data_IF_058451812528
#
_entry.id   IF_058451812528
#
_cell.length_a   1.000
_cell.length_b   1.000
_cell.length_c   1.000
_cell.angle_alpha   90.00
_cell.angle_beta   90.00
_cell.angle_gamma   90.00
#
_symmetry.space_group_name_H-M   'P 1'
#
loop_
_entity.id
_entity.type
_entity.pdbx_description
1 polymer ?
#
# COMPACT_ATOMS: atom_id res chain seq x y z
N UNK A 1 -20.56 -19.35 -0.20
CA UNK A 1 -20.66 -18.24 0.03
C UNK A 1 -19.43 -17.45 0.27
N UNK A 2 -19.46 -16.45 -0.50
CA UNK A 2 -18.33 -15.47 0.17
C UNK A 2 -18.49 -14.25 0.94
N UNK A 3 -19.40 -13.97 1.37
CA UNK A 3 -19.60 -13.83 2.50
C UNK A 3 -18.61 -13.66 3.71
N UNK A 4 -18.13 -12.59 3.49
CA UNK A 4 -16.79 -12.23 4.82
C UNK A 4 -17.49 -12.11 6.11
N UNK A 5 -17.76 -13.05 7.31
CA UNK A 5 -17.82 -12.38 8.73
C UNK A 5 -17.06 -12.10 9.22
N UNK A 6 -17.17 -10.84 9.97
CA UNK A 6 -15.99 -9.94 10.69
C UNK A 6 -16.85 -10.75 12.36
N UNK A 7 -15.84 -11.15 12.60
CA UNK A 7 -15.69 -11.61 14.19
C UNK A 7 -15.65 -10.31 15.19
N UNK A 8 -16.62 -9.68 15.88
CA UNK A 8 -16.81 -9.10 17.05
C UNK A 8 -16.11 -9.35 18.37
N UNK A 9 -15.98 -10.58 18.17
CA UNK A 9 -15.39 -10.44 19.94
C UNK A 9 -13.68 -10.67 19.61
N UNK A 10 -13.16 -10.24 19.12
CA UNK A 10 -11.32 -10.11 18.47
C UNK A 10 -10.82 -9.16 19.84
N UNK A 11 -10.34 -8.66 19.91
CA UNK A 11 -9.69 -8.09 21.00
C UNK A 11 -8.12 -7.45 20.38
N UNK A 12 -7.75 -6.28 20.37
CA UNK A 12 -6.65 -5.74 20.56
C UNK A 12 -5.62 -6.51 21.68
N UNK A 13 -4.31 -6.85 21.62
CA UNK A 13 -3.21 -7.11 22.87
C UNK A 13 -3.33 -5.55 23.10
N UNK A 14 -2.98 -5.20 24.60
CA UNK A 14 -3.36 -3.93 25.22
C UNK A 14 -1.92 -2.99 24.81
N UNK A 15 -2.50 -1.80 24.64
CA UNK A 15 -1.29 -0.95 23.69
C UNK A 15 -0.70 -1.29 22.38
N UNK A 16 -1.31 -2.43 21.97
CA UNK A 16 -1.18 -2.30 20.32
C UNK A 16 -2.55 -2.12 19.80
N UNK A 17 -1.96 -2.73 18.07
CA UNK A 17 -2.86 -2.85 17.20
C UNK A 17 -3.00 -4.46 17.00
N UNK A 18 -2.94 -5.15 17.34
CA UNK A 18 -2.58 -6.80 16.92
C UNK A 18 -3.43 -7.48 17.71
N UNK A 19 -3.94 -8.51 17.65
CA UNK A 19 -4.56 -10.03 18.37
C UNK A 19 -3.88 -10.57 18.74
N UNK A 20 -2.35 -11.21 17.75
CA UNK A 20 -1.10 -11.72 18.55
C UNK A 20 -0.34 -10.54 18.91
N UNK A 21 0.96 -11.19 19.99
CA UNK A 21 2.28 -10.91 20.29
C UNK A 21 2.78 -10.96 19.11
N UNK A 22 4.00 -10.48 18.81
CA UNK A 22 5.23 -11.22 17.88
C UNK A 22 5.70 -12.66 18.21
N UNK A 23 5.48 -13.25 19.26
CA UNK A 23 5.71 -14.48 19.92
C UNK A 23 4.78 -15.65 19.06
N UNK A 24 3.26 -15.18 19.32
CA UNK A 24 2.47 -15.92 19.02
C UNK A 24 2.41 -15.91 17.23
N UNK A 25 2.65 -14.74 16.94
CA UNK A 25 2.56 -14.59 15.27
C UNK A 25 3.93 -15.65 14.57
N UNK A 26 5.24 -15.43 15.13
CA UNK A 26 6.10 -16.54 14.95
C UNK A 26 5.61 -17.85 14.59
N UNK A 27 5.02 -18.10 15.91
CA UNK A 27 4.94 -19.55 16.16
C UNK A 27 3.81 -20.12 15.31
N UNK A 28 2.93 -19.40 15.14
CA UNK A 28 1.54 -19.90 13.50
C UNK A 28 2.61 -19.77 12.71
N UNK A 29 2.87 -18.61 12.17
CA UNK A 29 3.41 -18.75 10.81
C UNK A 29 5.12 -19.16 10.63
N UNK A 30 5.66 -19.26 11.34
CA UNK A 30 6.98 -20.04 10.79
C UNK A 30 7.08 -21.33 10.20
N UNK A 31 6.29 -22.43 10.95
CA UNK A 31 5.70 -23.45 10.06
C UNK A 31 5.69 -23.63 9.00
N UNK A 32 5.14 -22.97 8.22
CA UNK A 32 4.11 -22.49 6.85
C UNK A 32 4.96 -21.78 6.02
N UNK A 33 6.51 -21.26 6.41
CA UNK A 33 7.40 -20.29 5.33
C UNK A 33 7.90 -21.43 4.11
N UNK A 34 8.06 -22.53 4.55
CA UNK A 34 8.56 -23.65 3.91
C UNK A 34 7.72 -24.20 2.73
N UNK A 35 6.49 -24.35 3.37
CA UNK A 35 5.00 -24.70 2.29
C UNK A 35 4.95 -23.44 1.32
N UNK A 36 5.07 -22.28 1.40
CA UNK A 36 5.07 -20.92 0.39
C UNK A 36 6.78 -20.87 -0.19
N UNK A 37 7.04 -21.57 0.17
CA UNK A 37 8.63 -21.46 -0.89
C UNK A 37 9.76 -21.05 -0.38
N UNK A 38 9.59 -19.88 0.77
CA UNK A 38 10.56 -19.61 1.31
C UNK A 38 11.51 -19.91 1.85
N UNK A 39 12.97 -20.05 1.11
CA UNK A 39 13.73 -20.31 1.59
C UNK A 39 14.68 -20.02 2.75
N UNK A 40 14.67 -19.20 2.97
CA UNK A 40 15.99 -17.78 3.71
C UNK A 40 15.14 -16.48 3.75
N UNK A 41 15.19 -16.50 5.70
CA UNK A 41 15.16 -15.00 5.76
C UNK A 41 16.42 -14.59 6.61
N UNK A 42 16.54 -13.21 6.64
CA UNK A 42 17.67 -12.78 6.96
C UNK A 42 17.76 -11.41 7.25
N UNK A 43 18.58 -10.75 8.29
CA UNK A 43 18.79 -9.11 8.87
C UNK A 43 19.16 -8.47 7.28
N UNK A 44 18.89 -7.82 6.83
CA UNK A 44 19.59 -6.72 5.99
C UNK A 44 20.09 -4.84 6.99
N UNK A 45 20.01 -4.95 8.14
CA UNK A 45 19.52 -3.85 8.64
C UNK A 45 21.23 -3.29 8.79
N UNK A 46 22.11 -4.30 8.75
CA UNK A 46 23.61 -3.89 8.87
C UNK A 46 23.93 -3.17 7.51
N UNK A 47 23.31 -3.18 6.23
CA UNK A 47 23.97 -2.77 5.00
C UNK A 47 23.97 -1.42 4.62
N UNK A 48 22.10 -0.91 5.70
CA UNK A 48 22.69 0.83 5.75
C UNK A 48 23.30 1.42 7.40
N UNK A 49 23.44 2.65 7.33
CA UNK A 49 23.97 3.01 8.62
C UNK A 49 23.27 3.52 9.82
N UNK A 50 21.65 3.69 9.00
CA UNK A 50 20.80 4.04 9.94
C UNK A 50 20.34 3.13 11.05
N UNK A 51 20.85 1.75 10.77
CA UNK A 51 20.64 1.12 11.94
C UNK A 51 18.63 1.10 12.28
N UNK A 52 17.96 0.79 11.48
CA UNK A 52 16.17 0.29 11.86
C UNK A 52 16.39 -0.88 11.50
N UNK A 53 15.93 -1.63 12.26
CA UNK A 53 15.49 -3.11 11.21
C UNK A 53 15.00 -3.08 10.06
N UNK A 54 15.56 -4.06 9.08
CA UNK A 54 14.77 -4.70 8.08
C UNK A 54 15.17 -6.04 7.83
N UNK A 55 14.80 -6.69 7.35
CA UNK A 55 14.58 -8.27 7.09
C UNK A 55 14.13 -8.42 5.25
N UNK A 56 14.80 -10.17 5.07
CA UNK A 56 14.57 -10.22 3.94
C UNK A 56 14.28 -11.10 3.72
N UNK A 57 13.25 -12.02 2.69
CA UNK A 57 12.88 -13.11 2.63
C UNK A 57 13.10 -13.93 1.38
N UNK A 58 13.32 -14.51 1.13
CA UNK A 58 14.02 -15.34 -0.38
C UNK A 58 12.86 -16.64 -0.82
N UNK A 59 11.94 -16.36 -1.74
CA UNK A 59 11.37 -17.42 -2.46
C UNK A 59 11.89 -17.38 -4.24
N UNK A 60 12.73 -18.46 -4.04
CA UNK A 60 12.95 -18.33 -5.60
C UNK A 60 11.57 -18.82 -6.41
N UNK A 61 11.04 -19.50 -6.04
CA UNK A 61 9.95 -20.27 -6.80
C UNK A 61 8.46 -19.68 -6.86
N UNK A 62 8.89 -18.16 -6.68
CA UNK A 62 8.01 -17.22 -6.85
C UNK A 62 7.41 -17.03 -8.87
N UNK A 63 6.21 -16.88 -8.80
CA UNK A 63 5.66 -16.81 -10.33
C UNK A 63 6.29 -16.14 -11.30
N UNK A 64 6.76 -16.60 -12.32
CA UNK A 64 6.98 -15.19 -13.42
C UNK A 64 5.98 -13.99 -13.47
N UNK A 65 6.87 -12.80 -13.08
CA UNK A 65 6.59 -11.42 -13.60
C UNK A 65 6.04 -11.16 -11.92
N UNK A 66 6.38 -11.69 -10.60
CA UNK A 66 6.63 -11.71 -9.55
C UNK A 66 8.29 -11.39 -9.20
N UNK A 67 8.36 -10.81 -8.06
CA UNK A 67 10.26 -11.09 -7.54
C UNK A 67 9.96 -12.18 -6.60
N UNK A 68 11.73 -12.23 -6.39
CA UNK A 68 12.11 -13.02 -5.20
C UNK A 68 11.99 -12.97 -4.08
N UNK A 69 12.02 -11.23 -3.88
CA UNK A 69 12.61 -11.17 -2.45
C UNK A 69 11.87 -10.23 -2.05
N UNK A 70 11.46 -10.30 -1.20
CA UNK A 70 10.48 -9.34 -0.42
C UNK A 70 10.97 -8.90 1.22
N UNK A 71 10.57 -7.96 1.41
CA UNK A 71 11.19 -7.28 2.85
C UNK A 71 10.49 -7.13 3.65
N UNK A 72 10.91 -6.84 5.14
CA UNK A 72 9.86 -6.30 6.36
C UNK A 72 10.79 -5.45 7.04
N UNK A 73 9.98 -4.59 7.50
CA UNK A 73 10.28 -3.56 8.45
C UNK A 73 9.63 -3.22 9.67
N UNK A 74 10.25 -2.97 10.39
CA UNK A 74 9.89 -2.71 11.96
C UNK A 74 10.42 -1.84 12.81
N UNK A 75 10.00 -1.77 14.10
CA UNK A 75 10.92 -0.82 14.96
C UNK A 75 12.06 -1.78 15.78
N UNK A 76 11.24 -3.00 16.45
CA UNK A 76 12.13 -4.36 16.31
C UNK A 76 12.76 -4.91 15.27
N UNK A 77 13.57 -5.79 15.31
CA UNK A 77 13.78 -7.16 14.97
C UNK A 77 13.25 -8.02 14.70
N UNK A 78 11.93 -8.48 15.56
CA UNK A 78 11.14 -9.25 15.71
C UNK A 78 9.71 -8.63 14.95
N UNK A 79 9.38 -7.59 15.17
CA UNK A 79 8.14 -6.90 14.05
C UNK A 79 9.16 -6.56 12.36
N UNK A 80 10.26 -6.49 12.51
CA UNK A 80 10.63 -6.58 11.29
C UNK A 80 10.35 -8.22 10.24
N UNK A 81 11.45 -8.72 10.79
CA UNK A 81 10.95 -10.56 10.88
C UNK A 81 9.97 -10.93 10.34
N UNK A 82 8.61 -10.84 11.07
CA UNK A 82 7.36 -10.74 11.11
C UNK A 82 6.75 -10.11 9.75
N UNK A 83 6.97 -9.20 9.38
CA UNK A 83 6.74 -8.32 8.33
C UNK A 83 7.23 -8.73 7.11
N UNK A 84 8.34 -9.45 6.98
CA UNK A 84 9.38 -9.73 5.87
C UNK A 84 8.28 -10.99 5.66
N UNK A 85 8.06 -12.01 6.96
CA UNK A 85 7.37 -13.25 6.82
C UNK A 85 5.90 -13.03 6.30
N UNK A 86 4.71 -12.58 6.71
CA UNK A 86 3.40 -11.86 6.44
C UNK A 86 3.74 -11.48 4.70
N UNK A 87 4.43 -10.94 4.45
CA UNK A 87 4.64 -10.18 2.87
C UNK A 87 5.04 -11.45 2.19
N UNK A 88 5.99 -12.50 2.73
CA UNK A 88 6.10 -13.52 1.55
C UNK A 88 4.53 -14.33 1.72
N UNK A 89 3.68 -14.39 2.67
CA UNK A 89 1.80 -14.86 2.61
C UNK A 89 1.06 -14.69 1.95
N UNK A 90 1.27 -13.40 1.83
CA UNK A 90 0.82 -12.01 0.88
C UNK A 90 0.70 -12.31 -0.76
N UNK A 91 1.94 -12.57 -0.93
CA UNK A 91 3.12 -12.43 -2.09
C UNK A 91 2.73 -13.84 -3.14
N UNK A 92 2.81 -15.01 -2.12
CA UNK A 92 2.66 -16.37 -2.58
C UNK A 92 0.90 -16.28 -2.48
N UNK A 93 -0.04 -16.06 -2.03
CA UNK A 93 -1.16 -16.28 -2.12
C UNK A 93 -1.88 -15.70 -2.93
N UNK A 94 -1.28 -14.76 -3.41
CA UNK A 94 -1.93 -13.81 -4.69
C UNK A 94 -1.56 -14.33 -6.08
N UNK A 95 -0.49 -15.24 -6.19
CA UNK A 95 -0.50 -16.02 -7.35
C UNK A 95 -1.56 -16.82 -7.52
N UNK A 96 -1.90 -17.21 -8.71
CA UNK A 96 -3.18 -18.38 -9.55
C UNK A 96 -2.28 -19.39 -8.93
N UNK A 97 -3.07 -20.57 -8.91
CA UNK A 97 -3.39 -22.25 -8.79
C UNK A 97 -2.50 -22.44 -10.19
N UNK A 98 -2.27 -22.11 -11.12
CA UNK A 98 -1.95 -22.69 -12.63
C UNK A 98 -0.84 -22.55 -12.58
N UNK A 99 0.07 -21.16 -12.00
CA UNK A 99 1.46 -20.60 -11.35
C UNK A 99 2.11 -20.68 -10.27
N UNK A 100 1.55 -21.09 -9.44
CA UNK A 100 2.22 -20.93 -8.24
C UNK A 100 2.68 -22.73 -7.97
N UNK A 101 4.08 -22.18 -7.72
CA UNK A 101 4.79 -23.35 -7.85
C UNK A 101 5.11 -24.25 -6.67
N UNK A 102 4.40 -23.58 -5.74
CA UNK A 102 4.69 -23.87 -4.30
C UNK A 102 2.55 -24.76 -3.70
N UNK A 103 1.79 -23.72 -4.03
CA UNK A 103 0.45 -24.27 -3.63
C UNK A 103 -0.47 -24.64 -4.89
N UNK A 104 -0.46 -25.83 -4.76
CA UNK A 104 -2.09 -26.65 -5.69
C UNK A 104 -3.06 -26.46 -4.56
N UNK A 105 -3.53 -25.52 -4.26
CA UNK A 105 -5.25 -25.57 -3.70
C UNK A 105 -5.63 -24.25 -4.22
N UNK A 106 -6.90 -24.18 -5.03
CA UNK A 106 -7.91 -23.24 -5.67
C UNK A 106 -8.21 -22.13 -3.66
N UNK A 107 -8.43 -20.95 -4.54
CA UNK A 107 -9.27 -19.79 -3.28
C UNK A 107 -10.70 -20.69 -3.37
N UNK A 108 -11.80 -20.48 -2.14
CA UNK A 108 -12.55 -20.57 -1.61
C UNK A 108 -13.76 -19.65 -2.69
N UNK A 109 -13.02 -18.12 -3.74
CA UNK A 109 -13.60 -17.51 -4.57
C UNK A 109 -14.08 -18.42 -6.04
N UNK A 110 -15.35 -18.02 -6.61
CA UNK A 110 -16.08 -18.70 -7.39
C UNK A 110 -15.02 -18.07 -8.86
N UNK A 111 -14.84 -18.66 -10.20
CA UNK A 111 -14.04 -18.11 -10.76
C UNK A 111 -14.64 -18.17 -12.44
N UNK A 112 -14.43 -17.63 -13.41
CA UNK A 112 -15.21 -17.69 -14.70
C UNK A 112 -14.62 -16.68 -15.79
N UNK A 113 -14.42 -17.33 -16.98
CA UNK A 113 -14.23 -16.39 -18.00
C UNK A 113 -15.48 -16.17 -18.98
N UNK A 114 -16.01 -14.56 -19.01
CA UNK A 114 -17.34 -14.38 -19.53
C UNK A 114 -17.01 -12.68 -20.07
N UNK A 115 -17.36 -12.43 -21.02
CA UNK A 115 -17.85 -11.09 -21.79
C UNK A 115 -19.08 -10.08 -20.55
N UNK A 116 -18.33 -9.17 -20.27
CA UNK A 116 -19.19 -8.04 -19.24
C UNK A 116 -20.61 -8.35 -19.59
N UNK A 117 -21.20 -8.30 -21.31
CA UNK A 117 -22.44 -8.10 -22.05
C UNK A 117 -23.29 -9.54 -20.92
N UNK A 118 -22.83 -10.31 -21.15
CA UNK A 118 -23.17 -11.47 -21.17
C UNK A 118 -23.19 -12.56 -19.56
N UNK A 119 -22.23 -12.03 -18.81
CA UNK A 119 -22.00 -12.33 -17.61
C UNK A 119 -22.97 -11.61 -16.73
N UNK A 120 -23.42 -10.08 -16.67
CA UNK A 120 -24.21 -9.39 -16.60
C UNK A 120 -25.66 -9.87 -16.47
N UNK A 121 -26.39 -10.88 -17.25
CA UNK A 121 -27.16 -11.30 -16.80
C UNK A 121 -27.92 -12.13 -16.06
N UNK A 122 -26.85 -12.32 -15.09
CA UNK A 122 -26.86 -13.71 -13.80
C UNK A 122 -26.13 -13.15 -13.09
N UNK A 123 -25.48 -12.16 -13.04
CA UNK A 123 -24.07 -11.83 -12.02
C UNK A 123 -24.18 -10.53 -11.59
N UNK A 124 -24.09 -9.70 -10.20
CA UNK A 124 -23.50 -8.78 -10.29
C UNK A 124 -21.63 -8.53 -10.57
N UNK A 125 -21.79 -7.40 -11.63
CA UNK A 125 -20.20 -7.28 -12.09
C UNK A 125 -19.70 -5.69 -11.60
N UNK A 126 -18.83 -5.63 -11.22
CA UNK A 126 -17.97 -4.39 -11.57
C UNK A 126 -18.06 -4.15 -12.38
N UNK A 127 -18.26 -2.51 -12.91
CA UNK A 127 -18.23 -1.96 -13.60
C UNK A 127 -16.26 -1.66 -14.16
N UNK A 128 -16.27 -2.46 -15.26
CA UNK A 128 -14.47 -2.77 -15.43
C UNK A 128 -13.52 -1.11 -15.37
N UNK A 129 -14.75 -0.12 -16.21
CA UNK A 129 -14.67 1.20 -16.55
C UNK A 129 -13.98 1.80 -14.73
N UNK A 130 -14.49 1.55 -13.95
CA UNK A 130 -14.67 2.32 -12.36
C UNK A 130 -13.11 1.82 -11.80
N UNK A 131 -12.12 0.56 -12.52
CA UNK A 131 -10.88 0.26 -12.28
C UNK A 131 -9.42 1.26 -13.19
N UNK A 132 -10.20 3.09 -13.24
CA UNK A 132 -9.10 3.49 -14.23
C UNK A 132 -8.91 2.74 -15.21
N UNK A 133 -8.98 2.25 -16.03
CA UNK A 133 -8.61 1.65 -17.62
C UNK A 133 -8.05 3.00 -18.56
N UNK A 134 -6.97 2.78 -19.02
CA UNK A 134 -6.28 3.65 -19.30
C UNK A 134 -6.75 4.14 -21.02
N UNK A 135 -7.42 2.80 -21.30
CA UNK A 135 -8.37 2.54 -22.83
C UNK A 135 -9.61 1.67 -22.32
N UNK A 136 -11.02 2.75 -22.67
CA UNK A 136 -12.26 1.54 -22.33
C UNK A 136 -11.95 0.35 -22.85
N UNK A 137 -13.09 -0.88 -22.63
CA UNK A 137 -12.92 -2.08 -23.16
C UNK A 137 -13.96 -2.65 -23.60
N UNK A 138 -14.04 -3.19 -24.73
CA UNK A 138 -15.15 -3.55 -25.17
C UNK A 138 -15.99 -4.16 -24.42
N UNK A 139 -17.37 -4.17 -24.43
CA UNK A 139 -18.48 -5.25 -23.46
C UNK A 139 -18.72 -6.82 -23.83
N UNK A 140 -18.61 -6.81 -25.34
CA UNK A 140 -18.24 -8.17 -25.68
C UNK A 140 -17.02 -8.78 -25.83
N UNK A 141 -15.72 -8.54 -25.15
CA UNK A 141 -14.44 -8.87 -24.65
C UNK A 141 -14.53 -9.84 -23.70
N UNK A 142 -14.00 -11.09 -23.58
CA UNK A 142 -13.94 -11.95 -22.67
C UNK A 142 -13.35 -11.05 -21.84
N UNK A 143 -13.57 -11.75 -20.28
CA UNK A 143 -12.89 -10.94 -19.28
C UNK A 143 -13.14 -11.97 -18.03
N UNK A 144 -12.53 -11.96 -17.71
CA UNK A 144 -12.24 -13.40 -16.48
C UNK A 144 -12.42 -12.59 -15.10
N UNK A 145 -13.21 -13.28 -14.54
CA UNK A 145 -14.15 -12.69 -13.01
C UNK A 145 -13.97 -14.02 -11.94
N UNK A 146 -13.66 -12.98 -11.32
CA UNK A 146 -13.52 -13.50 -9.35
C UNK A 146 -15.03 -13.07 -8.50
N UNK A 147 -15.16 -13.71 -7.99
CA UNK A 147 -16.24 -13.30 -6.61
C UNK A 147 -15.61 -12.86 -5.54
N UNK A 148 -15.71 -11.39 -5.22
CA UNK A 148 -15.66 -10.72 -3.98
C UNK A 148 -16.80 -10.57 -3.10
N UNK A 149 -16.83 -9.78 -2.25
CA UNK A 149 -17.57 -9.33 -1.11
C UNK A 149 -17.48 -8.05 -1.40
N UNK A 150 -18.66 -6.70 -1.51
CA UNK A 150 -18.63 -5.68 -1.31
C UNK A 150 -18.84 -5.20 0.15
N UNK A 151 -18.36 -4.79 0.87
CA UNK A 151 -18.16 -4.28 2.36
C UNK A 151 -18.94 -2.84 2.49
N UNK A 152 -19.23 -2.16 1.47
CA UNK A 152 -20.27 -0.96 2.10
C UNK A 152 -21.36 -1.31 1.52
N UNK A 153 -21.61 -2.27 0.12
CA UNK A 153 -22.98 -2.71 -0.16
C UNK A 153 -23.37 -4.09 0.29
N UNK A 154 -22.74 -4.57 1.22
CA UNK A 154 -22.89 -6.02 1.65
C UNK A 154 -23.73 -7.02 0.84
N UNK A 155 -22.74 -6.92 -0.37
CA UNK A 155 -23.12 -8.06 -1.21
C UNK A 155 -22.42 -8.92 -1.62
N UNK A 156 -22.70 -10.15 -2.67
CA UNK A 156 -21.68 -10.76 -3.70
C UNK A 156 -21.67 -9.75 -4.68
N UNK A 157 -20.14 -9.75 -5.48
CA UNK A 157 -19.84 -8.58 -6.67
C UNK A 157 -18.45 -9.86 -7.09
N UNK A 158 -18.95 -9.94 -8.80
CA UNK A 158 -17.63 -10.16 -9.69
C UNK A 158 -17.03 -9.08 -10.03
N UNK A 159 -15.30 -9.26 -9.53
CA UNK A 159 -14.55 -8.24 -10.38
C UNK A 159 -13.26 -8.70 -11.48
N UNK A 160 -13.06 -8.34 -11.69
CA UNK A 160 -11.56 -8.72 -12.96
C UNK A 160 -10.97 -9.77 -12.19
N UNK A 161 -10.31 -10.73 -12.50
CA UNK A 161 -9.15 -11.45 -11.86
C UNK A 161 -7.76 -10.84 -12.11
N UNK A 162 -7.79 -9.35 -12.98
CA UNK A 162 -6.62 -8.93 -13.38
C UNK A 162 -6.69 -8.12 -12.02
N UNK A 163 -7.43 -7.16 -11.40
CA UNK A 163 -7.42 -6.59 -10.65
C UNK A 163 -7.51 -7.45 -8.58
N UNK A 164 -7.35 -8.89 -8.79
CA UNK A 164 -7.38 -9.79 -7.93
C UNK A 164 -5.49 -9.84 -7.68
N UNK A 165 -5.41 -10.81 -8.63
CA UNK A 165 -3.86 -11.57 -8.75
C UNK A 165 -2.75 -10.88 -8.89
N UNK A 166 -1.53 -11.23 -8.56
CA UNK A 166 -0.31 -10.99 -8.98
C UNK A 166 0.60 -11.61 -8.67
N UNK A 167 1.27 -12.29 -9.83
CA UNK A 167 1.40 -11.66 -11.15
C UNK A 167 0.16 -12.36 -12.31
N UNK A 168 -0.56 -11.30 -13.12
CA UNK A 168 -1.40 -12.05 -13.59
C UNK A 168 -1.59 -11.62 -15.17
N UNK A 169 -1.34 -12.89 -16.22
CA UNK A 169 -1.61 -12.73 -17.16
C UNK A 169 -3.16 -13.53 -17.49
N UNK A 170 -3.98 -12.41 -18.55
CA UNK A 170 -5.24 -13.42 -18.93
C UNK A 170 -5.06 -14.45 -19.55
N UNK A 171 -6.04 -15.52 -19.20
CA UNK A 171 -5.92 -16.81 -19.71
C UNK A 171 -6.58 -16.91 -20.97
N UNK A 172 -6.31 -17.85 -21.93
CA UNK A 172 -6.96 -18.09 -22.99
C UNK A 172 -6.82 -16.87 -24.05
N UNK A 173 -8.39 -16.57 -24.13
CA UNK A 173 -8.55 -15.08 -25.01
C UNK A 173 -9.20 -13.91 -24.31
N UNK A 174 -9.00 -13.92 -23.04
CA UNK A 174 -9.95 -12.77 -22.00
C UNK A 174 -8.73 -11.73 -22.37
N UNK A 175 -9.41 -10.44 -21.51
CA UNK A 175 -8.71 -9.64 -22.14
C UNK A 175 -7.36 -9.16 -20.75
N UNK A 176 -6.26 -9.26 -20.75
CA UNK A 176 -5.54 -8.60 -20.33
C UNK A 176 -5.73 -6.92 -19.66
N UNK A 177 -6.22 -6.16 -18.55
CA UNK A 177 -6.94 -4.82 -18.13
C UNK A 177 -6.01 -3.83 -18.36
N UNK A 178 -4.71 -3.65 -17.39
CA UNK A 178 -3.77 -3.55 -17.18
C UNK A 178 -2.60 -4.18 -16.48
N UNK A 179 -1.74 -3.75 -16.28
CA UNK A 179 -0.15 -4.71 -15.16
C UNK A 179 -0.87 -4.50 -14.30
N UNK A 180 -1.11 -5.96 -13.64
CA UNK A 180 -1.08 -6.22 -12.53
C UNK A 180 -0.25 -5.62 -11.17
N UNK A 181 -0.94 -5.32 -10.16
CA UNK A 181 0.56 -4.63 -9.36
C UNK A 181 -0.34 -5.31 -7.94
N UNK A 182 0.18 -4.86 -6.91
CA UNK A 182 0.44 -5.79 -5.64
C UNK A 182 -0.99 -5.01 -4.60
N UNK A 183 -1.21 -3.90 -4.75
CA UNK A 183 -1.97 -2.46 -4.08
C UNK A 183 -3.00 -3.21 -3.26
N UNK A 184 -3.51 -3.55 -2.12
CA UNK A 184 -4.09 -3.72 -1.40
C UNK A 184 -4.69 -5.31 -1.35
N UNK A 185 -3.22 -5.91 -1.47
CA UNK A 185 -3.12 -7.44 -0.84
C UNK A 185 -2.59 -7.26 0.50
N UNK A 186 -3.17 -7.89 0.87
CA UNK A 186 -2.99 -8.37 3.04
C UNK A 186 -2.93 -9.36 3.40
N UNK A 187 -1.68 -9.50 4.32
CA UNK A 187 -2.28 -11.06 5.09
C UNK A 187 -2.44 -10.19 6.51
N UNK A 188 -2.67 -10.85 7.50
CA UNK A 188 -3.33 -10.48 8.83
C UNK A 188 -2.58 -12.20 9.74
N UNK A 189 -2.76 -11.60 11.12
CA UNK A 189 -2.84 -12.95 12.13
C UNK A 189 -4.40 -13.65 12.08
N UNK A 190 -5.32 -12.78 11.45
CA UNK A 190 -6.90 -12.71 11.75
C UNK A 190 -7.31 -12.19 10.65
N UNK A 191 -8.36 -12.51 9.72
CA UNK A 191 -8.99 -12.41 7.85
C UNK A 191 -9.51 -10.56 8.65
N UNK A 192 -10.03 -10.07 9.96
CA UNK A 192 -10.23 -8.74 10.13
C UNK A 192 -8.70 -7.61 10.10
N UNK A 193 -7.39 -8.06 10.78
CA UNK A 193 -6.27 -7.27 10.47
C UNK A 193 -5.81 -7.20 8.92
N UNK A 194 -5.74 -8.49 8.27
CA UNK A 194 -5.34 -8.43 6.89
C UNK A 194 -6.52 -7.32 6.10
N UNK A 195 -7.82 -7.57 6.54
CA UNK A 195 -8.97 -6.58 5.72
C UNK A 195 -8.61 -5.27 6.12
N UNK A 196 -8.51 -4.99 7.47
CA UNK A 196 -8.30 -3.67 8.08
C UNK A 196 -6.77 -2.70 7.15
N UNK A 197 -5.66 -3.91 7.13
CA UNK A 197 -4.37 -3.61 6.40
C UNK A 197 -4.86 -3.29 4.87
N UNK A 198 -5.46 -4.06 4.15
CA UNK A 198 -5.38 -4.00 2.78
C UNK A 198 -6.33 -2.67 2.28
N UNK A 199 -7.25 -2.04 2.85
CA UNK A 199 -8.26 -0.95 2.92
C UNK A 199 -7.17 0.13 3.10
N UNK A 200 -6.33 0.20 4.53
CA UNK A 200 -5.63 0.85 4.83
C UNK A 200 -4.70 1.36 3.71
N UNK A 201 -3.97 0.69 3.10
CA UNK A 201 -3.01 0.26 1.96
C UNK A 201 -3.70 0.92 1.04
N UNK A 202 -5.07 0.38 -0.03
CA UNK A 202 -5.82 1.00 -0.84
C UNK A 202 -5.71 2.76 -0.57
N UNK A 203 -6.47 3.20 0.84
CA UNK A 203 -6.31 4.58 1.14
C UNK A 203 -5.15 5.13 0.86
N UNK A 204 -3.79 5.02 1.64
CA UNK A 204 -2.23 5.15 1.59
C UNK A 204 -1.95 5.68 -0.08
N UNK A 205 -2.42 4.72 -0.75
CA UNK A 205 -1.38 4.72 -2.74
C UNK A 205 -2.73 6.00 -3.31
N UNK A 206 -4.07 6.10 -2.70
CA UNK A 206 -4.57 7.29 -3.44
C UNK A 206 -4.27 8.43 -2.77
N UNK A 207 -4.32 8.74 -1.07
CA UNK A 207 -3.36 10.07 -1.32
C UNK A 207 -2.18 10.17 -1.61
N UNK A 208 -1.36 9.29 -1.70
CA UNK A 208 0.16 9.36 -2.56
C UNK A 208 0.15 9.72 -3.91
N UNK A 209 -0.98 9.41 -4.69
CA UNK A 209 -1.29 9.30 -6.18
C UNK A 209 -1.43 11.14 -6.18
N UNK A 210 -2.75 10.90 -5.22
CA UNK A 210 -3.41 12.63 -5.15
C UNK A 210 -2.39 13.72 -4.94
N UNK A 211 -1.33 13.18 -4.12
CA UNK A 211 -0.02 14.34 -3.91
C UNK A 211 0.81 14.51 -4.57
N UNK A 212 1.17 13.48 -5.33
CA UNK A 212 2.14 13.10 -6.19
C UNK A 212 2.07 13.56 -7.66
N UNK A 213 0.54 13.40 -7.66
CA UNK A 213 0.02 14.25 -9.24
C UNK A 213 -0.30 16.00 -9.44
N UNK A 214 -0.64 16.23 -7.96
CA UNK A 214 -0.52 17.73 -7.78
C UNK A 214 0.48 18.41 -7.44
N UNK A 215 1.48 17.59 -6.66
CA UNK A 215 3.10 18.18 -6.14
C UNK A 215 2.37 18.91 -4.71
N UNK A 216 1.51 18.51 -4.27
CA UNK A 216 1.27 19.35 -2.85
C UNK A 216 1.50 18.18 -1.93
N UNK A 217 2.40 18.05 -1.00
CA UNK A 217 2.80 17.20 -0.30
C UNK A 217 1.70 17.24 1.11
N UNK A 218 1.11 18.33 1.25
CA UNK A 218 0.56 18.75 2.30
C UNK A 218 0.86 19.32 3.14
N UNK A 219 0.95 19.02 4.98
CA UNK A 219 1.75 19.95 5.87
C UNK A 219 2.83 19.17 6.59
N UNK A 220 3.76 19.60 6.50
CA UNK A 220 5.14 18.98 7.41
C UNK A 220 5.14 18.98 9.00
N UNK A 221 5.33 17.60 9.16
CA UNK A 221 4.78 16.63 10.18
C UNK A 221 5.99 17.12 11.34
N UNK A 222 5.59 17.91 12.36
CA UNK A 222 7.52 18.04 13.24
C UNK A 222 7.09 17.26 14.06
N UNK A 223 7.88 16.29 14.66
CA UNK A 223 8.31 15.35 15.77
C UNK A 223 8.58 16.15 17.34
N UNK A 224 8.64 15.90 18.17
CA UNK A 224 9.50 16.12 19.84
C UNK A 224 9.66 15.21 19.87
N UNK A 225 10.77 15.20 21.27
CA UNK A 225 11.14 14.12 22.42
C UNK A 225 9.63 13.04 23.27
N UNK A 226 8.47 13.64 22.68
CA UNK A 226 7.16 13.67 23.48
C UNK A 226 6.57 12.45 22.44
N UNK A 227 7.06 12.41 21.54
CA UNK A 227 6.32 11.31 20.47
C UNK A 227 7.40 10.43 20.59
N UNK A 228 8.21 9.78 21.01
CA UNK A 228 8.85 8.78 21.91
C UNK A 228 9.37 8.11 20.49
N UNK A 229 9.07 6.32 20.35
CA UNK A 229 9.63 5.77 19.54
C UNK A 229 9.96 6.23 18.10
N UNK A 230 8.64 7.25 17.76
CA UNK A 230 8.39 7.93 16.35
C UNK A 230 9.82 8.78 15.90
N UNK A 231 9.95 9.74 17.03
CA UNK A 231 11.48 10.97 17.32
C UNK A 231 12.41 9.88 17.29
N UNK A 232 12.08 9.17 18.34
CA UNK A 232 13.40 8.39 18.41
C UNK A 232 14.03 7.54 16.69
N UNK A 233 13.18 7.21 15.92
CA UNK A 233 13.53 6.38 14.41
C UNK A 233 14.12 7.72 13.87
N UNK A 234 13.43 8.78 14.10
CA UNK A 234 13.60 10.19 13.36
C UNK A 234 15.44 10.32 13.86
N UNK A 235 15.38 10.48 14.98
CA UNK A 235 17.06 10.43 15.39
C UNK A 235 18.11 9.51 14.75
N UNK A 236 17.61 8.49 14.77
CA UNK A 236 18.37 7.56 14.07
C UNK A 236 19.04 7.72 12.47
N UNK A 237 18.10 8.52 11.73
CA UNK A 237 18.26 8.85 10.51
C UNK A 237 19.30 10.35 10.39
N UNK A 238 18.97 11.41 11.27
CA UNK A 238 20.18 12.64 11.49
C UNK A 238 21.26 12.35 11.48
N UNK A 239 21.45 11.55 13.31
CA UNK A 239 22.76 11.18 13.70
C UNK A 239 23.34 10.20 12.61
N UNK A 240 22.52 9.90 11.36
CA UNK A 240 23.30 8.55 10.12
C UNK A 240 23.57 9.84 9.36
N UNK A 241 23.39 11.10 9.18
CA UNK A 241 23.58 12.37 7.97
C UNK A 241 22.51 12.11 7.21
N UNK A 242 21.43 11.64 7.53
CA UNK A 242 20.25 11.72 6.18
C UNK A 242 19.45 12.58 6.79
N UNK A 243 18.94 13.33 6.09
CA UNK A 243 17.68 14.47 6.51
C UNK A 243 16.73 13.50 6.32
N UNK A 244 15.74 13.95 6.85
CA UNK A 244 14.08 12.73 6.81
C UNK A 244 12.69 13.97 7.56
N UNK A 245 12.05 14.19 6.02
CA UNK A 245 11.15 15.21 6.33
C UNK A 245 9.62 14.36 6.57
N UNK A 246 8.95 14.02 7.30
CA UNK A 246 7.68 13.95 7.41
C UNK A 246 6.70 14.47 6.75
N UNK A 247 5.53 14.18 6.38
CA UNK A 247 4.56 14.52 5.32
C UNK A 247 3.09 14.45 5.58
N UNK A 248 2.12 15.07 5.72
CA UNK A 248 0.48 14.81 6.60
C UNK A 248 0.03 14.91 5.24
N UNK A 249 -0.71 14.08 4.63
CA UNK A 249 -0.93 14.54 2.88
C UNK A 249 -2.63 14.69 3.57
N UNK A 250 -3.12 15.72 2.97
CA UNK A 250 -4.03 16.00 2.94
C UNK A 250 -5.23 14.79 1.96
N UNK A 251 -6.30 14.43 2.51
CA UNK A 251 -7.25 13.67 1.75
C UNK A 251 -8.03 13.54 2.15
N UNK A 252 -9.58 13.29 1.70
CA UNK A 252 -10.96 13.36 1.79
C UNK A 252 -11.68 12.49 2.51
N UNK A 253 -10.82 11.47 2.86
CA UNK A 253 -11.21 10.71 4.46
C UNK A 253 -10.02 11.19 5.57
N UNK A 254 -10.83 11.13 6.93
CA UNK A 254 -9.83 11.25 8.03
C UNK A 254 -8.85 10.24 8.52
N UNK A 255 -8.85 9.12 7.37
CA UNK A 255 -7.41 8.40 8.16
C UNK A 255 -6.33 9.13 7.62
N UNK A 256 -5.16 8.91 8.29
CA UNK A 256 -3.94 9.89 8.68
C UNK A 256 -3.00 8.53 7.76
N UNK A 257 -2.67 9.18 6.61
CA UNK A 257 -1.52 9.16 6.06
C UNK A 257 -0.22 9.93 5.83
N UNK A 258 1.24 9.41 6.24
CA UNK A 258 2.06 10.15 6.38
C UNK A 258 2.85 9.54 4.89
N UNK A 259 4.07 10.51 4.50
CA UNK A 259 5.71 9.97 3.56
C UNK A 259 6.30 10.84 4.28
N UNK A 260 7.44 9.83 4.42
CA UNK A 260 8.35 9.81 5.03
C UNK A 260 9.66 10.07 4.33
N UNK A 261 9.90 11.28 3.44
CA UNK A 261 11.13 11.66 2.72
C UNK A 261 12.56 11.84 3.16
N UNK A 262 12.95 10.87 2.64
CA UNK A 262 14.71 10.92 2.90
C UNK A 262 15.35 11.97 2.10
N UNK A 263 16.87 12.78 2.81
CA UNK A 263 17.76 12.94 1.69
C UNK A 263 19.21 13.07 2.64
N UNK A 264 20.13 12.23 2.04
CA UNK A 264 21.23 11.75 2.20
C UNK A 264 22.52 12.86 1.87
N UNK A 265 22.40 13.58 2.62
CA UNK A 265 23.63 14.82 2.47
C UNK A 265 25.02 14.58 2.28
N UNK A 266 25.15 13.49 2.67
CA UNK A 266 26.85 12.78 2.81
C UNK A 266 27.23 12.13 1.28
N UNK A 267 26.18 10.83 1.02
CA UNK A 267 26.69 10.51 -0.50
C UNK A 267 26.23 11.18 -1.18
N UNK A 268 24.97 11.89 -1.40
CA UNK A 268 24.35 12.65 -1.83
C UNK A 268 24.11 11.56 -3.28
N UNK A 269 23.59 10.37 -3.76
CA UNK A 269 22.99 9.48 -4.16
C UNK A 269 21.62 9.73 -4.61
N UNK A 270 22.07 10.35 -5.88
CA UNK A 270 20.30 10.50 -6.36
C UNK A 270 19.22 8.48 -6.23
N UNK A 271 19.65 7.30 -6.26
CA UNK A 271 18.94 6.41 -6.04
C UNK A 271 18.49 6.50 -4.47
N UNK A 272 18.77 7.09 -3.80
CA UNK A 272 18.73 7.07 -2.25
C UNK A 272 18.15 8.10 -1.93
N UNK A 273 17.22 8.67 -2.89
CA UNK A 273 16.44 10.04 -3.12
C UNK A 273 14.81 8.82 -2.19
N UNK A 274 14.61 7.62 -1.54
CA UNK A 274 13.67 7.11 -1.65
C UNK A 274 12.38 8.13 -0.63
N UNK A 275 11.23 7.25 -0.25
CA UNK A 275 10.50 7.79 0.66
C UNK A 275 9.56 6.51 0.93
N UNK A 276 9.09 6.90 2.36
CA UNK A 276 8.45 5.54 3.00
C UNK A 276 6.98 6.26 3.23
N UNK A 277 5.69 5.26 2.81
CA UNK A 277 4.21 5.74 3.16
C UNK A 277 3.97 5.00 4.36
N UNK A 278 2.67 5.51 5.00
CA UNK A 278 1.71 4.46 6.07
C UNK A 278 0.64 5.28 6.34
N UNK A 279 -0.27 4.76 6.41
CA UNK A 279 -1.39 5.47 6.31
C UNK A 279 -1.85 4.32 7.87
N UNK A 280 -2.77 4.94 8.70
CA UNK A 280 -3.34 4.58 9.55
C UNK A 280 -4.64 5.21 10.25
N UNK A 281 -5.22 4.65 11.21
CA UNK A 281 -6.34 5.53 12.15
C UNK A 281 -5.95 5.89 13.09
N UNK A 282 -4.76 5.54 13.67
CA UNK A 282 -3.82 6.01 14.48
C UNK A 282 -2.76 6.78 14.04
N UNK A 283 -2.45 7.99 13.97
CA UNK A 283 -1.42 8.71 13.93
C UNK A 283 -0.11 8.39 13.96
N UNK A 284 -0.13 7.99 15.56
CA UNK A 284 1.40 7.70 15.71
C UNK A 284 2.11 6.27 14.71
N UNK A 285 1.15 5.47 14.41
CA UNK A 285 1.22 3.93 13.41
C UNK A 285 1.36 4.69 12.49
N UNK A 286 0.84 5.73 12.13
CA UNK A 286 1.25 6.00 10.33
C UNK A 286 2.43 6.90 9.87
N UNK A 287 2.96 6.92 11.33
CA UNK A 287 4.12 7.63 10.95
C UNK A 287 5.56 6.86 11.35
N UNK A 288 5.28 5.97 12.08
CA UNK A 288 6.01 4.85 12.47
C UNK A 288 6.25 4.08 11.05
N UNK A 289 5.13 4.09 10.12
CA UNK A 289 5.01 2.61 9.23
C UNK A 289 5.95 3.54 7.96
N UNK A 290 5.75 4.95 8.37
CA UNK A 290 6.19 5.98 6.84
C UNK A 290 7.66 5.70 7.28
N UNK A 291 8.29 6.46 8.44
CA UNK A 291 9.76 6.40 8.41
C UNK A 291 10.29 4.41 8.49
N UNK A 292 9.79 3.74 9.29
CA UNK A 292 10.19 2.28 8.55
C UNK A 292 9.91 2.12 7.38
N UNK A 293 9.38 2.27 6.51
CA UNK A 293 9.25 1.95 5.41
C UNK A 293 10.13 2.98 4.47
N UNK A 294 10.80 4.34 5.15
CA UNK A 294 12.00 4.71 4.69
C UNK A 294 13.23 4.05 4.53
N UNK A 295 13.41 3.56 5.66
CA UNK A 295 14.52 3.22 5.91
C UNK A 295 14.49 1.73 5.35
N UNK A 296 13.09 0.97 5.03
CA UNK A 296 13.09 -0.12 4.27
C UNK A 296 13.58 0.12 2.12
N UNK A 297 12.96 0.79 1.95
CA UNK A 297 13.32 1.40 0.98
C UNK A 297 14.89 1.41 0.52
N UNK A 298 15.86 2.30 1.67
CA UNK A 298 17.27 2.49 1.44
C UNK A 298 18.10 1.65 1.45
N UNK A 299 17.62 0.68 2.34
CA UNK A 299 18.40 -0.72 2.88
C UNK A 299 18.36 -1.88 1.37
N UNK A 300 16.67 -1.72 0.97
CA UNK A 300 16.82 -2.66 -0.48
C UNK A 300 17.54 -1.84 -1.86
N UNK A 301 17.81 -0.57 -1.36
CA UNK A 301 18.33 -0.34 -2.95
C UNK A 301 19.83 -0.29 -2.66
N UNK A 302 20.35 -0.35 -1.24
CA UNK A 302 21.74 -0.10 -1.31
C UNK A 302 21.86 -2.16 -2.03
N UNK A 303 20.80 -3.01 -1.04
CA UNK A 303 21.52 -4.25 -1.45
C UNK A 303 21.17 -4.70 -3.04
N UNK A 304 20.74 -4.12 -3.96
CA UNK A 304 20.68 -4.34 -4.96
C UNK A 304 20.19 -5.48 -5.53
N UNK A 305 19.35 -6.38 -4.66
CA UNK A 305 19.44 -7.90 -4.50
C UNK A 305 17.71 -8.01 -5.74
N UNK A 306 16.74 -6.73 -5.89
CA UNK A 306 15.63 -7.35 -6.66
C UNK A 306 15.76 -6.90 -8.09
N UNK A 307 15.20 -8.10 -8.85
CA UNK A 307 14.94 -8.34 -10.00
C UNK A 307 14.25 -6.52 -10.38
N UNK A 308 13.78 -5.61 -10.21
CA UNK A 308 12.95 -4.70 -10.57
C UNK A 308 13.83 -3.25 -10.49
N UNK A 309 14.86 -2.98 -10.23
CA UNK A 309 16.11 -2.05 -10.13
C UNK A 309 16.40 -1.45 -11.67
N UNK A 310 16.52 -1.52 -12.38
CA UNK A 310 16.71 -0.70 -14.02
C UNK A 310 16.55 0.45 -13.53
N UNK A 311 15.65 0.87 -12.67
CA UNK A 311 15.23 2.71 -12.23
C UNK A 311 16.80 3.06 -11.89
N UNK A 312 17.65 2.60 -11.08
CA UNK A 312 18.55 3.09 -10.64
C UNK A 312 19.79 4.01 -11.05
N UNK A 313 20.21 2.96 -12.17
CA UNK A 313 21.00 3.51 -13.20
C UNK A 313 20.49 4.92 -14.07
N UNK A 314 19.04 4.89 -14.40
CA UNK A 314 18.63 6.00 -14.75
C UNK A 314 18.35 7.21 -13.97
N UNK A 315 18.19 6.77 -12.56
CA UNK A 315 18.25 7.81 -11.72
C UNK A 315 19.27 8.80 -11.15
N UNK A 316 20.63 7.72 -11.33
CA UNK A 316 22.41 8.52 -11.01
C UNK A 316 22.71 9.27 -12.44
N UNK A 317 22.12 8.63 -13.30
CA UNK A 317 22.06 9.50 -14.74
C UNK A 317 21.82 10.97 -14.31
N UNK A 318 20.53 10.97 -13.80
CA UNK A 318 19.90 12.67 -13.93
C UNK A 318 20.58 13.24 -12.65
N UNK A 319 21.25 12.52 -11.83
CA UNK A 319 21.93 13.04 -10.67
C UNK A 319 21.13 13.50 -10.01
N UNK A 320 21.88 13.77 -8.48
CA UNK A 320 21.25 14.31 -7.36
C UNK A 320 20.52 14.98 -6.96
N UNK A 321 21.04 16.92 -6.99
CA UNK A 321 20.47 17.90 -7.10
C UNK A 321 19.11 18.19 -8.32
N UNK A 322 19.42 17.56 -9.17
CA UNK A 322 18.22 17.69 -10.72
C UNK A 322 16.89 16.55 -9.98
N UNK A 323 17.13 15.34 -9.46
CA UNK A 323 16.18 14.69 -8.89
C UNK A 323 15.51 15.81 -7.71
N UNK A 324 16.41 16.20 -6.59
CA UNK A 324 15.85 16.78 -5.75
C UNK A 324 15.03 18.15 -6.36
N UNK A 325 15.59 18.64 -7.44
CA UNK A 325 14.92 19.77 -7.90
C UNK A 325 13.52 19.46 -8.61
N UNK A 326 13.15 18.17 -8.87
CA UNK A 326 11.95 18.01 -10.01
C UNK A 326 10.77 17.63 -9.23
N UNK A 327 11.55 16.80 -7.69
CA UNK A 327 10.70 16.67 -6.61
C UNK A 327 10.67 17.37 -5.14
N UNK A 328 11.03 18.86 -5.68
CA UNK A 328 11.38 19.65 -4.50
C UNK A 328 10.48 20.23 -3.87
N UNK A 329 8.82 19.43 -3.91
CA UNK A 329 7.66 19.95 -3.23
C UNK A 329 7.70 18.95 -1.84
N UNK A 330 8.63 17.46 -2.15
CA UNK A 330 9.08 16.77 -0.94
C UNK A 330 10.20 17.49 0.28
N UNK A 331 11.09 18.23 -0.43
CA UNK A 331 12.47 18.43 0.40
C UNK A 331 12.07 20.16 0.52
N UNK A 332 12.07 20.99 -0.05
CA UNK A 332 11.18 22.64 0.43
C UNK A 332 10.34 22.62 1.72
N UNK A 333 10.69 23.97 2.32
CA UNK A 333 9.63 24.43 3.94
C UNK A 333 8.17 24.15 3.35
N UNK A 334 7.34 23.04 4.56
CA UNK A 334 6.06 23.49 4.36
C UNK A 334 5.48 23.92 5.39
N UNK A 335 3.69 24.06 5.31
CA UNK A 335 3.60 24.81 6.85
C UNK A 335 3.48 23.69 7.32
N UNK A 336 3.64 23.66 9.01
CA UNK A 336 4.76 22.79 9.97
C UNK A 336 2.98 22.36 10.59
N UNK A 337 2.94 21.42 11.23
CA UNK A 337 1.68 20.25 12.02
C UNK A 337 2.48 19.27 13.11
N UNK A 338 2.07 19.17 14.11
CA UNK A 338 2.17 18.53 15.26
C UNK A 338 1.33 17.48 15.04
N UNK A 339 1.72 16.16 15.95
CA UNK A 339 0.54 14.77 15.91
C UNK A 339 -0.15 14.84 16.81
N UNK A 340 -0.42 16.09 18.21
CA UNK A 340 -1.15 16.19 18.26
C UNK A 340 -2.38 16.80 17.99
N UNK A 341 -2.20 17.54 16.70
CA UNK A 341 -3.04 18.38 15.99
C UNK A 341 -3.69 17.17 14.87
N UNK A 342 -3.54 15.85 14.89
CA UNK A 342 -4.37 15.28 14.09
C UNK A 342 -4.99 14.10 15.06
N UNK A 343 -6.26 14.11 14.57
CA UNK A 343 -7.29 13.70 15.63
C UNK A 343 -6.98 11.69 15.05
N UNK A 344 -6.63 11.04 16.72
CA UNK A 344 -7.06 9.39 16.50
C UNK A 344 -8.32 9.12 16.38
N UNK A 345 -8.51 8.84 15.35
CA UNK A 345 -10.05 7.75 15.08
C UNK A 345 -9.63 6.48 15.15
N UNK A 346 -8.71 6.25 15.77
CA UNK A 346 -8.64 4.63 16.01
C UNK A 346 -9.83 3.79 17.25
N UNK A 347 -10.02 2.76 17.13
CA UNK A 347 -11.44 2.07 17.77
C UNK A 347 -10.32 0.72 18.82
N UNK A 348 -11.22 0.13 19.59
CA UNK A 348 -10.28 -0.53 20.64
C UNK A 348 -10.06 -2.17 20.20
N UNK A 349 -10.80 -2.37 18.86
CA UNK A 349 -11.15 -3.82 17.80
C UNK A 349 -10.64 -3.98 16.57
N UNK A 350 -10.30 -5.01 15.78
CA UNK A 350 -10.09 -4.68 14.59
C UNK A 350 -11.52 -4.82 13.47
N UNK A 351 -12.52 -5.23 14.19
CA UNK A 351 -13.76 -5.03 13.75
C UNK A 351 -14.49 -3.23 13.76
N UNK A 352 -14.34 -2.78 14.93
CA UNK A 352 -14.57 -1.58 15.07
C UNK A 352 -13.68 -0.43 14.03
N UNK A 353 -12.28 -0.45 14.35
CA UNK A 353 -11.84 -0.44 13.00
C UNK A 353 -12.22 -0.47 11.86
N UNK A 354 -12.39 -1.67 11.48
CA UNK A 354 -13.05 -1.78 9.91
C UNK A 354 -14.34 -0.74 9.56
N UNK A 355 -15.26 -0.99 10.49
CA UNK A 355 -16.55 0.12 10.67
C UNK A 355 -16.08 1.69 10.65
N UNK A 356 -15.38 2.27 11.26
CA UNK A 356 -14.56 3.35 11.21
C UNK A 356 -14.11 3.57 9.64
N UNK A 357 -12.86 2.96 9.52
CA UNK A 357 -12.74 2.99 7.76
C UNK A 357 -14.05 2.84 6.55
N UNK A 358 -14.74 1.78 7.47
CA UNK A 358 -16.45 1.75 5.89
C UNK A 358 -17.04 3.28 6.65
N UNK A 359 -16.97 3.23 7.30
CA UNK A 359 -17.85 5.04 7.76
C UNK A 359 -17.23 6.36 7.20
N UNK A 360 -15.76 6.34 6.66
CA UNK A 360 -15.12 7.37 6.19
C UNK A 360 -14.95 6.81 4.47
N UNK A 361 -15.07 5.44 3.62
CA UNK A 361 -15.71 5.55 3.06
C UNK A 361 -16.70 5.36 2.00
N UNK A 362 -17.55 5.33 2.75
CA UNK A 362 -19.01 6.18 1.98
C UNK A 362 -18.99 7.21 1.43
N UNK A 363 -18.47 8.20 2.08
CA UNK A 363 -17.96 9.55 1.99
C UNK A 363 -17.46 9.72 0.30
N UNK A 364 -16.57 9.28 0.12
CA UNK A 364 -16.00 9.01 -1.18
C UNK A 364 -15.96 7.97 -1.95
N UNK A 365 -16.48 6.78 -1.88
CA UNK A 365 -16.61 5.91 -2.81
C UNK A 365 -17.87 4.82 -2.64
N UNK A 366 -18.24 4.08 -3.72
CA UNK A 366 -19.44 4.14 -3.91
C UNK A 366 -19.22 2.02 -3.47
N UNK A 367 -18.09 1.70 -3.46
CA UNK A 367 -17.67 0.08 -3.30
C UNK A 367 -16.52 -0.11 -2.52
N UNK A 368 -16.23 -1.02 -1.49
CA UNK A 368 -15.47 -1.86 -1.01
C UNK A 368 -15.19 -3.19 -0.91
N UNK A 369 -14.49 -3.62 -1.58
CA UNK A 369 -14.55 -5.15 -2.08
C UNK A 369 -13.23 -5.56 -1.84
N UNK A 370 -13.88 -6.96 -1.23
CA UNK A 370 -12.47 -7.63 -0.60
C UNK A 370 -12.70 -8.88 -1.02
N UNK A 371 -11.69 -9.74 -1.61
CA UNK A 371 -11.45 -10.96 -1.80
C UNK A 371 -10.45 -11.80 -1.31
N UNK A 372 -10.89 -13.11 -0.78
CA UNK A 372 -10.39 -14.30 0.29
C UNK A 372 -9.40 -15.33 -0.63
N UNK A 373 -8.33 -14.55 -0.46
CA UNK A 373 -7.49 -15.32 -1.16
C UNK A 373 -6.59 -16.54 0.02
N UNK A 374 -6.84 -16.57 0.84
CA UNK A 374 -6.70 -17.90 2.06
C UNK A 374 -6.44 -19.11 1.59
N UNK A 375 -5.96 -19.94 2.32
CA UNK A 375 -6.11 -21.82 1.84
C UNK A 375 -5.95 -22.57 3.08
N UNK A 376 -7.25 -23.04 3.13
CA UNK A 376 -7.11 -23.75 4.76
C UNK A 376 -5.93 -24.51 4.64
N UNK A 377 -4.84 -25.33 4.36
CA UNK A 377 -3.57 -25.65 4.42
C UNK A 377 -2.50 -24.93 4.80
N UNK A 378 -2.80 -23.43 4.84
CA UNK A 378 -1.65 -22.41 5.47
C UNK A 378 -2.13 -22.00 6.55
N UNK A 379 -3.25 -21.09 6.80
CA UNK A 379 -3.81 -21.39 8.41
C UNK A 379 -3.05 -19.60 8.39
N UNK A 380 -2.67 -18.83 7.29
CA UNK A 380 -2.40 -17.65 7.10
C UNK A 380 -3.70 -16.58 6.54
N UNK A 381 -4.49 -15.70 6.90
CA UNK A 381 -5.46 -15.08 5.94
C UNK A 381 -5.08 -13.89 5.13
N UNK A 382 -5.10 -14.37 3.82
CA UNK A 382 -4.58 -13.09 2.77
C UNK A 382 -6.18 -12.78 2.27
N UNK A 383 -5.87 -11.13 2.08
CA UNK A 383 -7.22 -11.06 0.88
C UNK A 383 -6.36 -9.77 -0.13
N UNK A 384 -7.30 -9.34 -0.54
CA UNK A 384 -6.86 -8.23 -2.10
C UNK A 384 -8.43 -7.66 -1.64
N UNK A 385 -7.95 -6.20 -1.43
CA UNK A 385 -8.99 -5.21 -1.51
C UNK A 385 -8.68 -4.28 -2.51
N UNK A 386 -10.05 -4.24 -2.91
CA UNK A 386 -10.52 -3.01 -4.43
C UNK A 386 -11.23 -2.20 -4.33
N UNK A 387 -10.68 -0.70 -4.05
CA UNK A 387 -11.80 0.35 -4.07
C UNK A 387 -11.66 1.05 -5.55
N UNK A 388 -13.16 0.52 -6.14
CA UNK A 388 -13.12 1.17 -7.62
C UNK A 388 -13.15 2.86 -7.26
N UNK A 389 -12.29 3.45 -8.40
CA UNK A 389 -12.02 4.67 -8.44
C UNK A 389 -11.00 5.53 -8.04
N UNK A 390 -10.37 4.89 -7.03
CA UNK A 390 -8.90 5.09 -6.14
C UNK A 390 -8.07 4.73 -7.15
N UNK A 391 -7.12 6.46 -7.07
CA UNK A 391 -6.21 6.61 -7.34
C UNK A 391 -4.53 5.58 -7.29
N UNK A 392 -4.23 5.29 -8.88
CA UNK A 392 -3.40 4.66 -8.71
C UNK A 392 -2.07 4.69 -9.43
N UNK A 393 -1.90 6.30 -9.59
CA UNK A 393 -0.78 7.22 -10.22
C UNK A 393 0.45 7.24 -9.74
N UNK A 394 0.90 6.45 -8.62
CA UNK A 394 2.33 6.48 -8.12
C UNK A 394 2.50 4.86 -8.93
N UNK A 395 1.71 3.50 -9.11
CA UNK A 395 2.16 2.42 -9.72
C UNK A 395 1.89 2.46 -11.26
N UNK A 396 1.04 3.57 -11.88
CA UNK A 396 0.82 3.19 -12.67
C UNK A 396 0.26 4.63 -13.42
N UNK A 397 1.38 5.35 -14.06
CA UNK A 397 0.76 6.77 -14.92
C UNK A 397 -0.16 6.86 -15.46
N UNK A 398 -0.62 5.38 -16.34
CA UNK A 398 -2.02 5.76 -17.43
C UNK A 398 -3.23 5.61 -16.74
N UNK A 399 -3.00 4.85 -15.48
CA UNK A 399 -3.85 4.50 -14.68
C UNK A 399 -4.41 5.97 -13.86
N UNK A 400 -5.11 6.83 -14.71
CA UNK A 400 -5.56 8.59 -14.00
C UNK A 400 -7.46 8.67 -13.87
N UNK A 401 -8.03 8.61 -12.83
CA UNK A 401 -9.10 8.77 -12.09
C UNK A 401 -9.48 10.28 -12.33
N UNK A 402 -10.85 10.75 -11.36
CA UNK A 402 -11.39 11.93 -11.72
C UNK A 402 -11.17 12.59 -10.47
N UNK A 403 -10.19 11.64 -9.44
CA UNK A 403 -9.83 12.30 -8.07
C UNK A 403 -8.68 12.82 -7.94
N UNK A 404 -7.85 12.44 -8.96
CA UNK A 404 -6.52 13.48 -9.44
C UNK A 404 -6.81 15.18 -9.71
N UNK A 405 -7.86 15.13 -10.38
CA UNK A 405 -8.19 16.34 -11.48
C UNK A 405 -9.00 17.14 -10.71
N UNK A 406 -9.83 16.65 -9.33
CA UNK A 406 -10.63 17.27 -9.07
C UNK A 406 -9.22 18.07 -7.61
N UNK A 407 -8.46 17.35 -6.66
CA UNK A 407 -7.67 18.09 -6.27
C UNK A 407 -6.95 19.50 -6.48
N UNK A 408 -6.84 19.49 -8.18
CA UNK A 408 -6.32 20.89 -8.43
C UNK A 408 -7.63 21.80 -9.28
N UNK A 409 -8.55 21.76 -8.47
CA UNK A 409 -9.82 22.49 -8.56
C UNK A 409 -10.06 23.30 -7.24
N UNK A 410 -9.92 22.58 -6.05
CA UNK A 410 -10.08 23.11 -4.36
C UNK A 410 -8.63 23.86 -4.50
N UNK A 411 -7.88 23.73 -4.66
CA UNK A 411 -6.34 24.71 -5.02
C UNK A 411 -6.27 26.04 -5.75
N UNK A 412 -7.62 25.94 -6.73
CA UNK A 412 -7.36 27.14 -7.39
C UNK A 412 -8.49 28.34 -7.22
N UNK A 413 -8.72 28.23 -5.73
CA UNK A 413 -9.83 28.98 -5.46
C UNK A 413 -9.33 29.94 -4.97
N UNK A 414 -8.15 29.46 -3.71
CA UNK A 414 -7.76 30.35 -2.92
C UNK A 414 -6.87 31.02 -2.99
N UNK A 415 -5.81 30.83 -4.00
CA UNK A 415 -4.27 31.99 -4.32
C UNK A 415 -3.98 31.47 -6.42
N UNK A 416 -4.64 32.90 -6.87
CA UNK A 416 -4.41 33.53 -8.11
C UNK A 416 -3.77 34.85 -7.95
N UNK A 417 -2.08 34.33 -7.33
CA UNK A 417 -1.32 35.62 -7.03
C UNK A 417 -1.44 36.93 -8.44
N UNK A 418 -2.08 36.54 -9.48
CA UNK A 418 -1.96 37.45 -10.88
C UNK A 418 -2.91 38.24 -11.30
N UNK A 419 -3.58 38.23 -9.95
CA UNK A 419 -4.92 39.32 -10.34
C UNK A 419 -5.09 40.54 -9.68
N UNK A 420 -3.81 41.58 -9.04
CA UNK A 420 -3.20 42.24 -8.43
C UNK A 420 -2.32 43.20 -9.31
N UNK A 421 -3.37 43.99 -9.58
CA UNK A 421 -2.84 45.29 -10.26
C UNK A 421 -2.37 45.69 -11.93
N UNK A 422 -3.04 46.17 -12.63
CA UNK A 422 -2.68 46.57 -13.43
C UNK A 422 -4.12 47.97 -13.89
N UNK A 423 -3.42 48.92 -12.93
CA UNK A 423 -4.66 49.98 -12.37
C UNK A 423 -3.60 50.97 -13.85
N UNK A 424 -4.32 51.58 -14.85
CA UNK A 424 -4.27 52.44 -15.78
C UNK A 424 -3.99 53.57 -15.37
N UNK A 425 -2.99 54.17 -15.24
CA UNK A 425 -2.85 55.27 -15.50
C UNK A 425 -2.72 55.89 -16.52
N UNK A 426 -3.94 56.44 -17.28
CA UNK A 426 -4.12 57.59 -17.91
C UNK A 426 -5.16 59.02 -17.98
#
# INVERSE_FOLDING_TARGET
MCHIMIDRSLQYIEGTQRVLDEGATLENTQPHLKRIGVTRIASITELDRIGIPVFSAIRPSAADGAISIYSGKGASEAQARISAMMESFERCLAERVSVNADIDEEIAADEFIESSDKASEGHELLDVDSLLLFEPIASDKLVEWTKGWDMLQEKEIYVPSNAVHHPYDSPGMSAKLFRSNTNGLASGNVIEEAILHGLLEVIERDALSISEFNRNPGKELVLTENDGINYELVKKFEDAGVQIKLWYLGHDTAVTTIVAATDDLELKDAALLVMGAGSHLKPEIAVRRAITEAAQSRVVQIHGAREDTDRESFVRQIGYDRMKRMNRFWYDEGESITIDQINDISASTPAENIDVVLNELRKVADSAIVVDLSRESIGVPVVRVIIPGFEQYTLDRERVGKRLRQGRKSLASSEKPWKRKFGRNK
#
